data_IF_263550389782
#
_entry.id   IF_263550389782
#
_cell.length_a   1.000
_cell.length_b   1.000
_cell.length_c   1.000
_cell.angle_alpha   90.00
_cell.angle_beta   90.00
_cell.angle_gamma   90.00
#
_symmetry.space_group_name_H-M   'P 1'
#
loop_
_entity.id
_entity.type
_entity.pdbx_description
1 polymer ?
#
# COMPACT_ATOMS: atom_id res chain seq x y z
N UNK A 1 -2.60 10.41 -23.64
CA UNK A 1 -3.08 10.54 -21.85
C UNK A 1 -3.63 9.15 -21.47
N UNK A 2 -3.30 7.90 -21.03
CA UNK A 2 -3.89 6.62 -20.86
C UNK A 2 -4.51 6.68 -19.49
N UNK A 3 -5.42 7.46 -18.92
CA UNK A 3 -6.13 7.55 -17.77
C UNK A 3 -6.81 6.21 -18.02
N UNK A 4 -6.81 5.34 -16.57
CA UNK A 4 -7.37 4.65 -16.75
C UNK A 4 -8.66 4.17 -16.75
N UNK A 5 -9.33 3.24 -17.37
CA UNK A 5 -10.84 2.78 -17.79
C UNK A 5 -11.69 2.84 -16.61
N UNK A 6 -12.97 3.58 -16.91
CA UNK A 6 -13.63 4.09 -15.87
C UNK A 6 -14.29 2.74 -15.34
N UNK A 7 -14.21 2.56 -13.74
CA UNK A 7 -14.47 1.67 -13.26
C UNK A 7 -16.16 1.12 -13.42
N UNK A 8 -16.36 -0.15 -13.94
CA UNK A 8 -17.72 -0.84 -13.89
C UNK A 8 -18.77 0.20 -12.72
N UNK A 9 -19.89 0.02 -13.02
CA UNK A 9 -21.32 0.48 -12.41
C UNK A 9 -21.17 0.07 -10.93
N UNK A 10 -21.07 0.57 -9.86
CA UNK A 10 -21.35 -0.78 -8.53
C UNK A 10 -19.93 -1.53 -8.01
N UNK A 11 -18.84 -1.25 -8.97
CA UNK A 11 -17.58 -2.37 -8.41
C UNK A 11 -16.34 -1.03 -7.78
N UNK A 12 -16.80 0.13 -7.72
CA UNK A 12 -15.45 0.57 -7.09
C UNK A 12 -16.39 1.99 -6.50
N UNK A 13 -16.11 2.27 -5.18
CA UNK A 13 -16.61 3.95 -4.84
C UNK A 13 -14.97 4.53 -4.65
N UNK A 14 -14.52 4.28 -5.55
CA UNK A 14 -13.19 5.29 -5.81
C UNK A 14 -13.13 7.05 -5.99
N UNK A 15 -14.65 7.30 -6.30
CA UNK A 15 -14.80 8.66 -5.75
C UNK A 15 -14.28 9.36 -6.88
N UNK A 16 -14.05 9.04 -7.90
CA UNK A 16 -13.46 9.33 -9.33
C UNK A 16 -13.67 10.89 -9.50
N UNK A 17 -15.06 10.76 -10.06
CA UNK A 17 -15.73 12.05 -10.74
C UNK A 17 -15.14 13.08 -9.45
N UNK A 18 -15.86 12.79 -8.27
CA UNK A 18 -15.25 13.45 -7.16
C UNK A 18 -13.72 14.37 -6.88
N UNK A 19 -13.04 13.63 -7.24
CA UNK A 19 -11.76 13.74 -7.28
C UNK A 19 -11.03 14.37 -8.28
N UNK A 20 -12.13 14.25 -9.61
CA UNK A 20 -11.31 15.05 -10.85
C UNK A 20 -12.26 16.56 -11.03
N UNK A 21 -13.67 16.82 -9.88
CA UNK A 21 -14.05 17.78 -9.51
C UNK A 21 -13.28 18.43 -8.52
N UNK A 22 -12.25 17.93 -7.62
CA UNK A 22 -11.74 18.22 -6.31
C UNK A 22 -10.36 19.10 -7.00
N UNK A 23 -10.12 20.32 -7.09
CA UNK A 23 -8.84 21.09 -6.93
C UNK A 23 -7.74 20.94 -6.37
N UNK A 24 -6.89 20.24 -6.56
CA UNK A 24 -5.80 19.64 -6.12
C UNK A 24 -5.39 18.66 -4.97
N UNK A 25 -6.69 18.05 -5.66
CA UNK A 25 -6.68 16.10 -5.29
C UNK A 25 -5.60 15.28 -5.83
N UNK A 26 -5.32 14.44 -5.57
CA UNK A 26 -4.23 13.51 -6.27
C UNK A 26 -4.80 12.86 -7.23
N UNK A 27 -4.81 13.65 -8.53
CA UNK A 27 -5.14 13.06 -10.24
C UNK A 27 -4.19 12.30 -10.38
N UNK A 28 -3.30 11.88 -9.95
CA UNK A 28 -2.05 10.72 -10.45
C UNK A 28 -2.27 9.35 -9.80
N UNK A 29 -3.50 9.21 -8.96
CA UNK A 29 -3.82 7.82 -8.68
C UNK A 29 -4.80 7.48 -9.74
N UNK A 30 -5.23 8.44 -10.65
CA UNK A 30 -6.31 7.64 -12.04
C UNK A 30 -5.39 7.15 -12.86
N UNK A 31 -3.77 7.35 -12.51
CA UNK A 31 -3.12 6.75 -13.50
C UNK A 31 -2.78 5.12 -13.56
N UNK A 32 -3.04 4.97 -11.91
CA UNK A 32 -3.37 3.96 -11.38
C UNK A 32 -4.08 2.74 -12.48
N UNK A 33 -3.13 1.82 -13.69
CA UNK A 33 -3.74 1.32 -14.93
C UNK A 33 -3.88 -0.35 -13.95
N UNK A 34 -4.69 -1.11 -14.54
CA UNK A 34 -4.59 -2.46 -14.03
C UNK A 34 -3.95 -3.04 -14.37
N UNK A 35 -2.72 -2.57 -15.63
CA UNK A 35 -0.92 -3.24 -15.20
C UNK A 35 -0.46 -2.84 -14.22
N UNK A 36 -0.14 -1.77 -13.96
CA UNK A 36 0.21 -1.14 -12.90
C UNK A 36 -0.26 -1.60 -11.48
N UNK A 37 -1.33 -1.55 -11.34
CA UNK A 37 -1.87 -2.51 -9.76
C UNK A 37 -1.26 -3.89 -9.89
N UNK A 38 -1.33 -5.07 -11.48
CA UNK A 38 -0.58 -6.07 -11.27
C UNK A 38 0.68 -6.41 -10.65
N UNK A 39 1.81 -5.40 -11.87
CA UNK A 39 3.04 -5.26 -11.80
C UNK A 39 3.48 -4.53 -10.12
N UNK A 40 2.65 -3.83 -9.39
CA UNK A 40 2.88 -3.52 -7.82
C UNK A 40 2.77 -4.31 -6.93
N UNK A 41 1.60 -5.26 -7.35
CA UNK A 41 1.24 -6.27 -6.19
C UNK A 41 2.24 -7.49 -6.50
N UNK A 42 2.88 -7.72 -8.14
CA UNK A 42 3.77 -8.71 -7.91
C UNK A 42 5.06 -8.38 -7.57
N UNK A 43 5.11 -6.63 -7.07
CA UNK A 43 6.67 -6.30 -6.90
C UNK A 43 6.75 -6.29 -5.18
N UNK A 44 5.46 -6.08 -4.38
CA UNK A 44 5.16 -6.38 -3.49
C UNK A 44 5.48 -7.95 -2.45
N UNK A 45 4.65 -8.82 -3.60
CA UNK A 45 4.84 -9.76 -3.51
C UNK A 45 6.69 -10.63 -3.78
N UNK A 46 7.53 -10.00 -4.06
CA UNK A 46 9.24 -10.35 -4.72
C UNK A 46 9.71 -9.48 -3.51
N UNK A 47 8.94 -8.91 -2.10
CA UNK A 47 10.09 -8.07 -1.51
C UNK A 47 11.36 -8.41 -1.04
N UNK A 48 12.40 -8.10 -1.17
CA UNK A 48 13.56 -9.01 -1.01
C UNK A 48 14.24 -8.41 0.86
N UNK A 49 13.89 -6.77 1.15
CA UNK A 49 13.93 -6.76 2.32
C UNK A 49 13.23 -5.33 3.03
N UNK A 50 13.23 -4.94 4.40
CA UNK A 50 12.37 -3.99 4.51
C UNK A 50 12.89 -2.76 3.99
N UNK A 51 14.29 -2.16 3.37
CA UNK A 51 14.70 -1.22 2.49
C UNK A 51 13.75 -0.84 1.18
N UNK A 52 13.23 -2.63 1.11
CA UNK A 52 13.02 -2.36 -0.97
C UNK A 52 10.90 -2.62 -0.25
N UNK A 53 10.34 -2.73 0.79
CA UNK A 53 9.55 -2.48 0.83
C UNK A 53 9.19 -0.78 1.66
N UNK A 54 9.96 0.08 2.13
CA UNK A 54 10.17 1.15 2.08
C UNK A 54 10.47 1.92 1.00
N UNK A 55 11.37 1.72 0.08
CA UNK A 55 11.52 2.31 -1.05
C UNK A 55 9.70 2.14 -1.92
N UNK A 56 9.30 0.87 -1.99
CA UNK A 56 8.25 1.03 -2.35
C UNK A 56 6.92 1.45 -1.85
N UNK A 57 6.95 2.18 -0.71
CA UNK A 57 6.05 2.71 0.14
C UNK A 57 6.19 4.63 -0.24
N UNK A 58 7.38 4.58 -0.15
CA UNK A 58 7.76 6.24 -0.88
C UNK A 58 7.84 6.49 -2.66
N UNK A 59 7.79 5.35 -3.55
CA UNK A 59 7.75 5.24 -4.51
C UNK A 59 5.76 5.63 -4.93
N UNK A 60 4.86 4.94 -4.27
CA UNK A 60 3.73 4.79 -4.18
C UNK A 60 3.10 6.01 -4.13
N UNK A 61 3.54 6.51 -2.82
CA UNK A 61 3.49 8.25 -2.63
C UNK A 61 4.02 9.06 -3.58
N UNK A 62 5.28 9.15 -3.91
CA UNK A 62 5.40 10.19 -4.68
C UNK A 62 4.55 9.91 -6.33
N UNK A 63 4.91 8.67 -6.96
CA UNK A 63 3.91 8.22 -7.84
C UNK A 63 2.75 8.86 -8.15
N UNK A 64 1.92 8.23 -7.19
CA UNK A 64 0.18 7.40 -6.75
C UNK A 64 -0.44 8.82 -5.84
N UNK A 65 0.48 9.04 -4.64
CA UNK A 65 -0.18 9.66 -3.86
C UNK A 65 -0.47 8.46 -2.46
N UNK A 66 -0.31 7.75 -2.49
CA UNK A 66 -0.69 6.69 -1.97
C UNK A 66 -0.04 6.74 -0.95
N UNK A 67 -0.56 6.71 0.39
CA UNK A 67 0.33 6.43 1.99
C UNK A 67 -0.32 4.80 2.33
N UNK A 68 0.80 4.16 2.63
CA UNK A 68 1.02 3.00 2.84
C UNK A 68 1.41 2.96 4.90
N UNK A 69 0.98 2.75 5.68
CA UNK A 69 1.73 2.51 6.97
C UNK A 69 1.33 1.03 7.14
N UNK A 70 2.77 0.75 7.28
CA UNK A 70 3.25 -0.67 7.65
C UNK A 70 4.06 -0.61 9.65
N UNK A 71 3.14 -1.36 10.10
CA UNK A 71 3.61 -0.91 11.89
C UNK A 71 3.21 -2.51 12.66
N UNK A 72 4.00 -2.81 13.22
CA UNK A 72 4.07 -4.13 14.57
C UNK A 72 2.78 -3.29 15.22
N UNK A 73 1.64 -4.33 15.57
CA UNK A 73 0.71 -4.33 16.65
C UNK A 73 1.40 -4.28 17.50
N UNK A 74 0.95 -3.63 18.98
CA UNK A 74 0.54 -3.89 20.16
C UNK A 74 0.61 -5.28 20.71
N UNK A 75 -0.26 -6.44 19.96
CA UNK A 75 -0.56 -7.54 20.68
C UNK A 75 0.38 -8.40 20.04
N UNK A 76 1.16 -9.25 21.21
CA UNK A 76 1.96 -10.22 21.11
C UNK A 76 2.84 -10.48 19.83
N UNK A 77 4.19 -9.84 19.34
CA UNK A 77 5.02 -9.70 18.67
C UNK A 77 5.46 -10.79 17.97
N UNK A 78 5.39 -11.90 18.68
CA UNK A 78 6.11 -13.14 18.56
C UNK A 78 5.62 -14.35 17.34
N UNK A 79 4.78 -13.17 16.81
CA UNK A 79 4.11 -14.27 15.80
C UNK A 79 3.48 -13.10 14.36
N UNK A 80 3.85 -13.07 13.39
CA UNK A 80 3.76 -12.42 12.16
C UNK A 80 2.23 -11.85 11.94
N UNK A 81 1.43 -12.59 12.75
CA UNK A 81 0.34 -11.66 13.00
C UNK A 81 -0.14 -10.48 13.17
N UNK A 82 0.89 -10.20 13.85
CA UNK A 82 1.10 -8.89 14.65
C UNK A 82 1.24 -7.55 13.73
N UNK A 83 1.45 -7.53 12.40
CA UNK A 83 1.83 -6.57 11.87
C UNK A 83 0.27 -6.50 11.19
N UNK A 84 0.20 -4.86 11.87
CA UNK A 84 -0.99 -3.93 11.06
C UNK A 84 -0.49 -3.18 9.68
N UNK A 85 -0.92 -3.32 8.48
CA UNK A 85 -1.04 -2.34 7.23
C UNK A 85 -2.36 -1.38 7.03
N UNK A 86 -2.00 -0.28 7.39
CA UNK A 86 -3.08 0.69 7.16
C UNK A 86 -3.31 1.52 6.05
N UNK A 87 -3.57 1.62 4.93
CA UNK A 87 -3.55 2.91 3.99
C UNK A 87 -4.35 4.15 4.65
N UNK A 88 -4.14 4.86 4.29
CA UNK A 88 -4.66 6.12 4.24
C UNK A 88 -5.47 6.54 3.60
N UNK A 89 -6.66 7.49 3.68
CA UNK A 89 -7.90 7.73 3.32
C UNK A 89 -7.54 8.42 2.11
N UNK A 90 -7.66 7.97 0.85
CA UNK A 90 -7.46 8.45 -0.28
C UNK A 90 -8.36 8.18 -1.51
N UNK A 91 -9.23 9.38 -1.65
CA UNK A 91 -10.41 9.31 -2.96
C UNK A 91 -9.70 9.22 -4.22
N UNK A 92 -10.20 8.18 -5.15
CA UNK A 92 -9.83 7.63 -6.16
C UNK A 92 -9.01 6.31 -6.04
N UNK A 93 -8.79 6.07 -4.95
CA UNK A 93 -7.77 4.29 -4.61
C UNK A 93 -9.18 3.46 -4.53
N UNK A 94 -9.14 2.54 -5.60
CA UNK A 94 -9.84 1.65 -5.56
C UNK A 94 -10.15 0.87 -4.38
N UNK A 95 -11.02 -0.07 -4.02
CA UNK A 95 -11.51 -0.74 -2.82
C UNK A 95 -10.59 -1.77 -3.37
N UNK A 96 -10.21 -2.36 -4.50
CA UNK A 96 -9.57 -3.47 -4.95
C UNK A 96 -8.09 -3.37 -4.34
N UNK A 97 -7.54 -1.96 -4.75
CA UNK A 97 -6.29 -2.16 -4.54
C UNK A 97 -5.89 -1.88 -2.99
N UNK A 98 -6.99 -1.51 -2.30
CA UNK A 98 -6.07 -0.97 -0.77
C UNK A 98 -6.48 -2.36 -0.18
N UNK A 99 -7.08 -3.26 -0.57
CA UNK A 99 -6.97 -4.69 -0.31
C UNK A 99 -5.86 -5.39 -0.79
N UNK A 100 -5.72 -5.10 -1.65
CA UNK A 100 -4.51 -6.18 -2.80
C UNK A 100 -3.33 -5.95 -1.95
N UNK A 101 -3.01 -4.26 -2.10
CA UNK A 101 -1.47 -3.84 -1.43
C UNK A 101 -1.41 -4.75 0.06
N UNK A 102 -2.12 -4.46 1.20
CA UNK A 102 -1.70 -5.14 2.34
C UNK A 102 -1.57 -6.58 1.84
N UNK A 103 -2.34 -7.10 1.53
CA UNK A 103 -2.32 -8.18 1.21
C UNK A 103 -1.20 -9.03 0.48
N UNK A 104 -0.52 -8.00 -0.56
CA UNK A 104 0.74 -9.00 -1.40
C UNK A 104 1.85 -8.33 -0.06
N UNK A 105 2.04 -7.32 0.44
CA UNK A 105 2.64 -7.07 1.93
C UNK A 105 2.61 -8.46 2.70
N UNK A 106 1.62 -8.88 3.05
CA UNK A 106 1.43 -9.61 3.84
C UNK A 106 2.09 -11.01 3.21
N UNK A 107 2.30 -11.19 2.28
CA UNK A 107 2.37 -12.63 1.43
C UNK A 107 3.84 -12.22 1.12
N UNK A 108 4.55 -11.19 1.08
CA UNK A 108 6.07 -10.69 1.06
C UNK A 108 6.78 -11.06 2.17
N UNK A 109 6.44 -10.49 3.20
CA UNK A 109 6.57 -11.28 4.72
C UNK A 109 6.61 -12.23 4.71
N UNK A 110 5.23 -12.89 4.69
CA UNK A 110 5.43 -14.70 4.63
C UNK A 110 5.96 -15.71 4.21
N UNK A 111 6.76 -14.98 3.10
CA UNK A 111 7.92 -15.77 2.42
C UNK A 111 8.70 -15.61 2.86
N UNK A 112 9.28 -14.03 3.39
CA UNK A 112 10.84 -13.52 3.99
C UNK A 112 9.99 -12.91 5.42
N UNK A 113 10.19 -14.13 6.36
CA UNK A 113 9.90 -13.33 8.21
C UNK A 113 10.93 -12.32 8.43
N UNK A 114 12.14 -12.41 7.89
CA UNK A 114 13.39 -11.44 7.88
C UNK A 114 12.94 -10.01 7.91
N UNK A 115 12.06 -9.58 6.75
CA UNK A 115 11.39 -7.96 6.91
C UNK A 115 10.51 -7.97 8.63
N UNK A 116 9.69 -8.93 8.90
CA UNK A 116 8.50 -8.76 9.85
C UNK A 116 10.03 -8.49 10.99
N UNK A 117 10.83 -9.23 11.06
CA UNK A 117 12.11 -8.83 12.45
C UNK A 117 12.41 -7.72 11.83
N UNK A 118 12.98 -7.72 11.01
CA UNK A 118 13.88 -6.20 10.61
C UNK A 118 12.59 -5.00 10.93
N UNK A 119 11.37 -4.56 10.45
CA UNK A 119 10.67 -3.90 10.62
C UNK A 119 9.87 -3.74 12.35
N UNK A 120 10.04 -5.12 12.86
CA UNK A 120 9.95 -4.85 14.28
C UNK A 120 11.18 -4.55 15.38
N UNK A 121 12.48 -4.80 14.75
CA UNK A 121 13.37 -4.25 15.11
C UNK A 121 14.10 -2.77 15.08
N UNK A 122 13.30 -2.28 13.89
CA UNK A 122 13.56 -1.21 13.61
C UNK A 122 12.29 -0.23 14.45
N UNK A 123 11.12 -0.71 14.65
CA UNK A 123 10.10 0.10 15.59
C UNK A 123 10.40 0.10 17.29
N UNK A 124 10.94 -1.22 17.36
CA UNK A 124 11.28 -1.83 18.87
C UNK A 124 12.47 -0.24 19.33
N UNK A 125 13.04 -0.39 18.12
CA UNK A 125 14.42 1.14 18.52
C UNK A 125 13.44 2.44 18.07
N UNK A 126 12.40 2.67 18.10
CA UNK A 126 11.69 4.14 18.28
C UNK A 126 10.87 4.24 19.29
N UNK A 127 10.67 3.46 20.34
CA UNK A 127 9.81 3.08 20.98
C UNK A 127 10.44 3.97 22.52
N UNK A 128 11.89 3.34 22.19
CA UNK A 128 12.05 3.35 23.76
C UNK A 128 12.80 5.32 23.88
N UNK A 129 12.10 5.82 23.54
CA UNK A 129 12.81 8.04 23.61
C UNK A 129 11.66 8.44 24.37
#
# INVERSE_FOLDING_TARGET
MTIRQPCPPGACVCEREQLLETPGADQRILQLTRQEEKKLIDRLEDLKSLQDLERMQQLMYQQLGIRVHVAPGHTEVKSMRGIQIVIDDLPGLCRKTRQSIPAAIRRGMEKRPEIAYRLLDAHDLFRDG
#
